data_IF_018804421411
#
_entry.id   IF_018804421411
#
_cell.length_a   1.000
_cell.length_b   1.000
_cell.length_c   1.000
_cell.angle_alpha   90.00
_cell.angle_beta   90.00
_cell.angle_gamma   90.00
#
_symmetry.space_group_name_H-M   'P 1'
#
loop_
_entity.id
_entity.type
_entity.pdbx_description
1 polymer ?
#
# COMPACT_ATOMS: atom_id res chain seq x y z
N UNK A 1 -2.52 45.38 29.27
CA UNK A 1 -1.96 44.45 29.70
C UNK A 1 -2.43 43.07 30.19
N UNK A 2 -2.55 42.88 31.22
CA UNK A 2 -3.12 41.93 31.80
C UNK A 2 -4.25 40.91 31.30
N UNK A 3 -5.23 41.67 30.51
CA UNK A 3 -6.28 41.31 29.96
C UNK A 3 -5.99 40.54 28.38
N UNK A 4 -5.25 40.67 28.20
CA UNK A 4 -4.40 40.30 27.12
C UNK A 4 -3.45 39.07 27.16
N UNK A 5 -2.85 38.95 28.30
CA UNK A 5 -2.06 38.08 28.57
C UNK A 5 -3.01 36.97 28.89
N UNK A 6 -4.22 37.05 29.50
CA UNK A 6 -5.09 35.82 29.76
C UNK A 6 -5.51 35.45 29.23
N UNK A 7 -6.05 35.84 27.57
CA UNK A 7 -6.25 35.87 26.19
C UNK A 7 -4.92 34.78 25.58
N UNK A 8 -3.88 35.66 25.64
CA UNK A 8 -2.72 34.42 25.11
C UNK A 8 -2.30 33.00 25.98
N UNK A 9 -2.37 33.14 27.06
CA UNK A 9 -2.47 31.89 28.06
C UNK A 9 -3.84 30.99 27.44
N UNK A 10 -4.97 31.63 27.55
CA UNK A 10 -6.09 30.24 27.06
C UNK A 10 -5.70 30.09 25.85
N UNK A 11 -5.31 30.88 24.63
CA UNK A 11 -5.01 30.04 23.36
C UNK A 11 -3.97 29.26 22.99
N UNK A 12 -2.66 29.29 24.28
CA UNK A 12 -2.02 28.16 24.59
C UNK A 12 -2.36 27.08 25.30
N UNK A 13 -3.57 26.91 26.16
CA UNK A 13 -4.02 26.07 26.68
C UNK A 13 -5.09 24.91 25.21
N UNK A 14 -5.34 25.90 24.54
CA UNK A 14 -6.38 24.88 23.51
C UNK A 14 -5.58 24.57 22.68
N UNK A 15 -4.53 25.04 22.75
CA UNK A 15 -3.39 24.11 21.15
C UNK A 15 -2.94 22.51 21.74
N UNK A 16 -2.84 22.82 23.23
CA UNK A 16 -2.18 21.59 23.93
C UNK A 16 -3.41 20.71 23.77
N UNK A 17 -4.99 20.12 23.72
CA UNK A 17 -5.93 19.20 23.22
C UNK A 17 -6.49 18.33 22.41
N UNK A 18 -5.09 19.18 21.18
CA UNK A 18 -5.15 18.16 19.98
C UNK A 18 -4.86 16.97 20.12
N UNK A 19 -4.89 15.84 20.32
CA UNK A 19 -4.85 14.43 19.84
C UNK A 19 -5.52 13.82 18.94
N UNK A 20 -5.38 13.59 18.08
CA UNK A 20 -5.43 12.95 16.54
C UNK A 20 -5.13 11.81 16.65
N UNK A 21 -5.05 10.55 17.62
CA UNK A 21 -4.81 9.39 17.63
C UNK A 21 -6.29 8.93 17.64
N UNK A 22 -6.74 8.44 16.55
CA UNK A 22 -7.87 6.74 16.34
C UNK A 22 -6.67 5.71 16.79
N UNK A 23 -7.29 4.96 18.03
CA UNK A 23 -6.86 3.72 18.35
C UNK A 23 -7.01 2.67 16.89
N UNK A 24 -6.40 2.24 16.24
CA UNK A 24 -6.71 1.08 15.24
C UNK A 24 -6.62 -0.07 15.97
N UNK A 25 -7.58 -1.28 15.28
CA UNK A 25 -7.33 -2.36 15.76
C UNK A 25 -6.71 -3.11 14.25
N UNK A 26 -5.52 -4.25 14.29
CA UNK A 26 -4.71 -4.96 13.56
C UNK A 26 -5.83 -5.96 13.26
N UNK A 27 -6.25 -6.39 12.22
CA UNK A 27 -7.15 -7.07 11.97
C UNK A 27 -6.58 -8.06 10.51
N UNK A 28 -5.41 -7.86 10.54
CA UNK A 28 -4.73 -9.04 9.38
C UNK A 28 -3.70 -8.66 9.09
N UNK A 29 -2.23 -9.48 9.21
CA UNK A 29 -1.03 -9.45 8.92
C UNK A 29 -0.20 -10.49 7.70
N UNK A 30 -0.13 -9.79 6.92
CA UNK A 30 0.86 -10.92 5.96
C UNK A 30 1.93 -10.30 5.75
N UNK A 31 3.18 -11.30 6.08
CA UNK A 31 4.21 -11.27 5.75
C UNK A 31 4.80 -12.68 5.23
N UNK A 32 5.53 -12.76 4.15
CA UNK A 32 6.28 -13.28 3.62
C UNK A 32 8.13 -13.44 3.48
N UNK A 33 8.66 -14.28 4.47
CA UNK A 33 9.63 -13.82 4.87
C UNK A 33 10.51 -14.75 3.18
N UNK A 34 10.38 -15.17 2.01
CA UNK A 34 10.99 -15.68 1.64
C UNK A 34 11.21 -14.40 0.40
N UNK A 35 10.26 -13.61 0.37
CA UNK A 35 10.51 -12.59 -0.51
C UNK A 35 11.77 -11.46 -0.22
N UNK A 36 13.02 -11.56 -1.04
CA UNK A 36 14.34 -11.21 -0.44
C UNK A 36 14.06 -9.07 -0.31
N UNK A 37 14.62 -8.75 0.65
CA UNK A 37 14.53 -7.53 0.35
C UNK A 37 14.85 -6.68 -0.53
N UNK A 38 14.86 -5.23 -1.03
CA UNK A 38 15.22 -4.15 -2.15
C UNK A 38 17.54 -3.92 -1.02
N UNK A 39 18.11 -4.28 -2.49
CA UNK A 39 19.59 -3.59 -1.84
C UNK A 39 19.80 -2.27 -1.29
N UNK A 40 18.93 -1.69 -1.40
CA UNK A 40 19.23 -0.52 -1.02
C UNK A 40 18.70 0.01 0.15
N UNK A 41 17.71 -0.29 0.49
CA UNK A 41 16.53 -0.12 1.79
C UNK A 41 15.79 -1.38 2.59
N UNK A 42 16.53 -2.47 2.13
CA UNK A 42 16.17 -4.03 2.82
C UNK A 42 14.46 -4.09 2.79
N UNK A 43 13.44 -3.15 1.89
CA UNK A 43 12.17 -3.26 1.83
C UNK A 43 11.89 -4.22 0.56
N UNK A 44 10.90 -5.62 1.34
CA UNK A 44 10.22 -6.32 0.43
C UNK A 44 9.35 -6.34 -0.06
N UNK A 45 8.80 -5.63 0.55
CA UNK A 45 7.62 -4.47 0.21
C UNK A 45 7.51 -3.29 -0.62
N UNK A 46 6.75 -2.64 -1.43
CA UNK A 46 6.80 -1.56 -1.84
C UNK A 46 5.37 -1.06 -2.50
N UNK A 47 4.62 -0.66 -2.51
CA UNK A 47 2.95 0.35 -2.61
C UNK A 47 2.40 -0.29 -2.22
N UNK A 48 0.78 0.41 -1.72
CA UNK A 48 -0.57 -0.42 -1.68
C UNK A 48 -1.41 0.39 -2.29
N UNK A 49 -2.25 -0.49 -2.81
CA UNK A 49 -3.44 -0.13 -3.55
C UNK A 49 -4.42 -0.16 -3.07
N UNK A 50 -5.70 -0.61 -3.56
CA UNK A 50 -6.83 -0.78 -3.53
C UNK A 50 -8.35 -0.65 -4.64
N UNK A 51 -8.95 -1.37 -4.94
CA UNK A 51 -10.21 -1.00 -5.93
C UNK A 51 -11.17 -2.24 -5.19
N UNK A 52 -12.20 -1.90 -5.88
CA UNK A 52 -13.57 -2.94 -5.78
C UNK A 52 -13.92 -3.69 -7.25
N UNK A 53 -13.83 -4.94 -7.24
CA UNK A 53 -14.29 -5.35 -8.32
C UNK A 53 -15.32 -6.84 -8.26
N UNK A 54 -16.61 -6.91 -8.96
CA UNK A 54 -17.66 -8.31 -8.86
C UNK A 54 -18.06 -8.28 -7.14
N UNK A 55 -17.84 -7.59 -6.71
CA UNK A 55 -18.51 -7.40 -5.37
C UNK A 55 -17.01 -7.55 -4.11
N UNK A 56 -16.23 -8.04 -4.12
CA UNK A 56 -15.23 -8.16 -3.36
C UNK A 56 -13.99 -6.79 -3.90
N UNK A 57 -13.39 -6.51 -2.03
CA UNK A 57 -12.75 -4.79 -2.08
C UNK A 57 -11.01 -6.12 -2.32
N UNK A 58 -10.50 -5.63 -3.15
CA UNK A 58 -9.01 -6.13 -3.31
C UNK A 58 -7.95 -4.92 -3.37
N UNK A 59 -6.97 -5.64 -1.86
CA UNK A 59 -6.42 -4.90 -1.73
C UNK A 59 -4.77 -5.81 -2.52
N UNK A 60 -3.81 -4.41 -3.11
CA UNK A 60 -3.11 -4.69 -4.02
C UNK A 60 -1.93 -4.55 -3.57
N UNK A 61 -0.37 -5.33 -2.85
CA UNK A 61 0.58 -5.30 -2.08
C UNK A 61 2.03 -5.28 -3.68
N UNK A 62 2.60 -4.23 -3.73
CA UNK A 62 3.49 -4.32 -4.03
C UNK A 62 4.90 -5.55 -3.98
N UNK A 63 5.97 -6.11 -4.40
CA UNK A 63 7.44 -6.94 -3.74
C UNK A 63 8.52 -6.22 -4.37
N UNK A 64 9.36 -6.70 -4.13
CA UNK A 64 10.74 -6.80 -4.76
C UNK A 64 10.28 -8.13 -6.13
N UNK A 65 9.06 -8.79 -5.83
CA UNK A 65 8.95 -10.31 -6.56
C UNK A 65 7.81 -9.67 -7.70
N UNK A 66 6.84 -8.93 -7.54
CA UNK A 66 5.84 -8.90 -7.94
C UNK A 66 4.72 -8.13 -7.39
N UNK A 67 3.28 -8.10 -7.79
CA UNK A 67 2.06 -7.81 -7.41
C UNK A 67 0.93 -9.12 -7.18
N UNK A 68 1.02 -8.36 -5.63
CA UNK A 68 0.09 -8.99 -4.94
C UNK A 68 -1.41 -9.18 -4.91
N UNK A 69 -2.37 -9.74 -4.99
CA UNK A 69 -3.67 -9.58 -4.69
C UNK A 69 -4.27 -10.02 -3.63
N UNK A 70 -4.77 -9.18 -2.46
CA UNK A 70 -5.68 -9.97 -1.07
C UNK A 70 -7.00 -9.88 -1.08
N UNK A 71 -8.10 -10.66 -1.33
CA UNK A 71 -9.47 -10.29 -1.31
C UNK A 71 -9.07 -9.73 0.69
N UNK A 72 -9.75 -9.07 0.62
CA UNK A 72 -10.38 -7.95 1.52
C UNK A 72 -11.73 -7.89 2.02
N UNK A 73 -12.22 -8.70 1.60
CA UNK A 73 -14.21 -8.57 1.52
C UNK A 73 -14.17 -8.45 3.22
N UNK A 74 -13.61 -9.35 4.19
CA UNK A 74 -13.75 -9.81 5.60
C UNK A 74 -12.44 -10.17 5.66
N UNK A 75 -11.86 -8.51 6.78
CA UNK A 75 -10.77 -8.07 6.51
C UNK A 75 -9.96 -9.14 7.61
N UNK A 76 -10.44 -9.85 8.48
CA UNK A 76 -9.61 -10.63 9.52
C UNK A 76 -9.85 -12.20 8.76
N UNK A 77 -10.42 -12.49 7.85
CA UNK A 77 -10.15 -13.19 6.76
C UNK A 77 -9.34 -13.49 5.30
N UNK A 78 -8.70 -12.25 5.24
CA UNK A 78 -7.57 -11.84 3.77
C UNK A 78 -7.01 -12.70 3.27
N UNK A 79 -7.24 -12.97 2.12
CA UNK A 79 -6.27 -14.33 1.57
C UNK A 79 -5.81 -14.10 0.03
N UNK A 80 -4.33 -14.18 0.59
CA UNK A 80 -3.84 -13.66 -1.33
C UNK A 80 -4.81 -14.60 -2.60
N UNK A 81 -5.31 -14.23 -3.37
CA UNK A 81 -6.21 -14.82 -4.37
C UNK A 81 -5.51 -14.80 -5.69
N UNK A 82 -4.51 -13.71 -5.99
CA UNK A 82 -3.56 -13.82 -7.36
C UNK A 82 -2.10 -13.20 -6.88
N UNK A 83 -1.38 -13.68 -7.92
CA UNK A 83 0.00 -13.12 -7.82
C UNK A 83 0.40 -13.14 -9.21
N UNK A 84 1.02 -11.97 -9.86
CA UNK A 84 1.78 -11.48 -11.22
C UNK A 84 3.22 -11.12 -11.06
N UNK A 85 3.80 -12.16 -11.37
CA UNK A 85 5.12 -11.80 -11.20
C UNK A 85 5.49 -10.33 -11.96
N UNK A 86 6.44 -9.83 -11.37
CA UNK A 86 6.98 -8.67 -12.59
C UNK A 86 8.09 -8.63 -13.49
N UNK A 87 7.92 -7.68 -14.37
CA UNK A 87 8.80 -8.21 -15.35
C UNK A 87 10.27 -8.32 -14.91
N UNK A 88 10.74 -7.00 -14.39
CA UNK A 88 11.89 -7.05 -13.67
C UNK A 88 11.82 -7.42 -11.95
N UNK A 89 12.58 -8.25 -11.21
CA UNK A 89 12.48 -8.24 -9.90
C UNK A 89 13.41 -8.82 -9.46
N UNK A 90 13.69 -9.08 -7.79
CA UNK A 90 14.97 -9.07 -7.23
C UNK A 90 15.19 -7.79 -6.50
N UNK A 91 16.24 -7.64 -5.92
CA UNK A 91 17.10 -6.71 -5.01
C UNK A 91 17.36 -5.40 -5.33
N UNK A 92 16.55 -5.21 -6.69
CA UNK A 92 17.00 -3.97 -7.46
C UNK A 92 15.80 -3.20 -7.51
N UNK A 93 14.84 -3.61 -6.81
CA UNK A 93 12.98 -3.07 -7.43
C UNK A 93 13.02 -2.37 -5.87
N UNK A 94 13.17 -1.12 -5.47
CA UNK A 94 13.10 -0.29 -4.36
C UNK A 94 11.33 0.20 -4.61
N UNK A 95 10.91 -0.02 -6.06
CA UNK A 95 9.41 0.60 -5.86
C UNK A 95 8.83 0.27 -7.16
N UNK A 96 7.09 0.10 -7.22
CA UNK A 96 6.28 -0.03 -7.99
C UNK A 96 5.42 0.92 -7.46
N UNK A 97 3.94 1.48 -8.84
CA UNK A 97 2.95 1.88 -8.86
C UNK A 97 1.93 1.24 -9.41
N UNK A 98 0.94 1.91 -8.96
CA UNK A 98 -0.07 1.31 -9.30
C UNK A 98 -1.33 2.02 -9.69
N UNK A 99 -1.86 1.85 -10.48
CA UNK A 99 -3.14 2.59 -10.55
C UNK A 99 -4.17 1.36 -11.51
N UNK A 100 -5.59 1.66 -11.23
CA UNK A 100 -6.75 0.55 -11.46
C UNK A 100 -7.82 1.62 -12.87
N UNK A 101 -7.80 1.34 -13.60
CA UNK A 101 -8.64 1.92 -14.55
C UNK A 101 -9.66 1.18 -15.86
N UNK A 102 -11.07 1.12 -15.92
CA UNK A 102 -12.02 0.36 -16.78
C UNK A 102 -11.60 -1.27 -16.65
N UNK A 103 -11.97 -1.83 -15.43
CA UNK A 103 -11.11 -3.43 -15.40
C UNK A 103 -9.63 -3.75 -15.76
N UNK A 104 -8.81 -2.91 -15.42
CA UNK A 104 -7.31 -3.12 -15.64
C UNK A 104 -6.59 -1.95 -14.54
N UNK A 105 -5.44 -3.09 -13.71
CA UNK A 105 -4.58 -3.16 -13.32
C UNK A 105 -3.13 -2.11 -13.48
N UNK A 106 -2.83 -1.22 -14.03
CA UNK A 106 -1.39 -0.93 -14.94
C UNK A 106 -0.28 -0.71 -13.33
N UNK A 107 0.59 -1.30 -13.99
CA UNK A 107 1.59 -1.78 -12.80
C UNK A 107 2.97 -0.98 -13.74
N UNK A 108 3.91 -0.27 -12.58
CA UNK A 108 5.01 0.23 -13.19
C UNK A 108 6.15 -0.29 -12.26
N UNK A 109 7.47 -0.63 -12.77
CA UNK A 109 8.77 -0.46 -11.73
C UNK A 109 9.51 0.85 -12.73
N UNK A 110 10.32 1.39 -12.23
CA UNK A 110 11.23 2.54 -12.34
C UNK A 110 12.30 1.56 -12.43
N UNK A 111 12.53 0.92 -12.27
CA UNK A 111 14.24 0.20 -11.77
C UNK A 111 13.67 -1.25 -13.40
N UNK A 112 15.23 -1.69 -13.05
CA UNK A 112 15.09 -2.74 -14.85
C UNK A 112 15.49 -2.54 -15.95
N UNK A 113 16.24 -1.47 -16.06
CA UNK A 113 16.53 -0.80 -17.47
C UNK A 113 16.90 -2.10 -17.95
N UNK A 114 16.14 -1.73 -19.42
CA UNK A 114 15.67 -2.89 -20.41
C UNK A 114 14.96 -3.86 -19.80
N UNK A 115 14.42 -4.56 -19.02
CA UNK A 115 14.10 -5.55 -18.59
C UNK A 115 12.41 -5.03 -18.49
N UNK A 116 12.13 -4.09 -17.58
CA UNK A 116 10.98 -3.47 -16.59
C UNK A 116 10.39 -2.97 -17.94
N UNK A 117 8.76 -3.29 -17.84
CA UNK A 117 7.75 -2.84 -18.61
C UNK A 117 6.88 -2.37 -17.79
N UNK A 118 5.61 -1.43 -18.45
CA UNK A 118 4.22 -1.40 -18.67
C UNK A 118 3.45 -2.18 -18.11
N UNK A 119 3.15 -3.39 -17.32
CA UNK A 119 2.37 -4.06 -16.99
C UNK A 119 1.48 -4.13 -17.21
N UNK A 120 -0.15 -4.48 -17.88
CA UNK A 120 -1.36 -3.88 -18.06
C UNK A 120 -2.31 -5.40 -17.21
N UNK A 121 -3.02 -5.33 -15.85
CA UNK A 121 -3.54 -6.91 -16.19
C UNK A 121 -5.05 -6.71 -16.05
N UNK A 122 -5.67 -7.64 -16.67
CA UNK A 122 -7.15 -7.44 -16.64
C UNK A 122 -7.75 -8.05 -15.74
N UNK A 123 -8.02 -7.28 -14.18
CA UNK A 123 -8.59 -7.62 -13.33
C UNK A 123 -10.47 -7.90 -13.06
N UNK A 124 -10.72 -7.89 -14.35
CA UNK A 124 -12.47 -8.44 -14.50
C UNK A 124 -12.68 -10.11 -13.88
N UNK A 125 -11.63 -11.10 -13.60
CA UNK A 125 -11.82 -12.53 -13.71
C UNK A 125 -11.33 -12.69 -12.13
N UNK A 126 -11.12 -11.38 -11.58
CA UNK A 126 -11.08 -11.29 -10.00
C UNK A 126 -12.11 -11.79 -9.26
N UNK A 127 -11.88 -12.60 -7.55
CA UNK A 127 -13.31 -13.18 -7.66
C UNK A 127 -14.66 -11.98 -7.34
#
# INVERSE_FOLDING_TARGET
MKKNLILTLFSYLIATFSFSQLNTNLLFNWDDPTIVGSTSYDNAYNECWGFKVNNTEIAVIGSTEGTHFFDVTDPQNSTEVAFVAGAYTGGGVVHRDYHDYQGYLYIVCDEGWSTSTLQIVDISNLP
#
